data_IF_683739505926
#
_entry.id   IF_683739505926
#
_cell.length_a   1.000
_cell.length_b   1.000
_cell.length_c   1.000
_cell.angle_alpha   90.00
_cell.angle_beta   90.00
_cell.angle_gamma   90.00
#
_symmetry.space_group_name_H-M   'P 1'
#
loop_
_entity.id
_entity.type
_entity.pdbx_description
1 polymer ?
#
# COMPACT_ATOMS: atom_id res chain seq x y z
N UNK A 1 18.02 47.19 -6.43
CA UNK A 1 16.64 46.40 -5.70
C UNK A 1 16.45 45.53 -7.24
N UNK A 2 17.13 45.50 -8.48
CA UNK A 2 16.61 44.78 -9.71
C UNK A 2 17.29 43.64 -9.03
N UNK A 3 18.34 43.40 -8.77
CA UNK A 3 18.81 41.78 -8.53
C UNK A 3 18.28 41.02 -7.45
N UNK A 4 17.80 41.53 -6.50
CA UNK A 4 16.65 41.10 -5.10
C UNK A 4 15.84 40.38 -5.99
N UNK A 5 15.03 41.73 -6.68
CA UNK A 5 13.65 41.13 -7.50
C UNK A 5 14.17 39.44 -8.23
N UNK A 6 15.20 39.60 -8.87
CA UNK A 6 15.53 38.43 -10.13
C UNK A 6 15.56 37.03 -8.91
N UNK A 7 16.80 37.54 -7.99
CA UNK A 7 16.62 35.87 -7.45
C UNK A 7 15.52 35.34 -6.22
N UNK A 8 14.23 36.71 -5.71
CA UNK A 8 13.50 35.79 -5.31
C UNK A 8 12.67 35.14 -6.51
N UNK A 9 12.61 35.39 -7.69
CA UNK A 9 11.64 34.91 -8.93
C UNK A 9 12.33 33.71 -9.29
N UNK A 10 13.83 33.73 -9.04
CA UNK A 10 14.06 32.55 -9.27
C UNK A 10 13.87 31.47 -8.18
N UNK A 11 13.65 31.48 -6.84
CA UNK A 11 13.37 30.70 -5.63
C UNK A 11 11.69 30.28 -6.06
N UNK A 12 10.93 31.27 -6.15
CA UNK A 12 9.85 31.05 -6.44
C UNK A 12 9.72 29.84 -7.82
N UNK A 13 10.22 30.22 -8.20
CA UNK A 13 10.19 28.76 -9.51
C UNK A 13 11.05 27.49 -9.38
N UNK A 14 11.54 28.03 -8.43
CA UNK A 14 12.58 26.45 -8.03
C UNK A 14 11.33 25.56 -7.01
N UNK A 15 10.72 26.53 -6.06
CA UNK A 15 9.71 26.36 -5.44
C UNK A 15 8.64 25.23 -5.79
N UNK A 16 8.45 26.13 -7.15
CA UNK A 16 6.84 25.68 -7.93
C UNK A 16 7.35 24.23 -8.66
N UNK A 17 8.54 24.17 -9.11
CA UNK A 17 9.52 22.63 -9.58
C UNK A 17 9.32 21.97 -8.44
N UNK A 18 9.60 22.34 -7.36
CA UNK A 18 9.72 21.12 -6.11
C UNK A 18 8.60 20.73 -5.70
N UNK A 19 7.49 21.55 -5.58
CA UNK A 19 5.55 21.68 -5.38
C UNK A 19 5.39 20.46 -6.55
N UNK A 20 5.27 20.70 -7.59
CA UNK A 20 4.98 19.92 -8.89
C UNK A 20 5.61 18.61 -8.72
N UNK A 21 6.80 18.53 -8.78
CA UNK A 21 7.60 17.42 -8.67
C UNK A 21 7.04 16.20 -7.67
N UNK A 22 6.78 16.50 -6.29
CA UNK A 22 6.02 16.23 -5.40
C UNK A 22 4.50 15.68 -4.95
N UNK A 23 3.59 16.45 -6.59
CA UNK A 23 2.52 15.97 -6.75
C UNK A 23 2.18 15.11 -7.69
N UNK A 24 2.98 14.22 -8.18
CA UNK A 24 3.65 13.55 -9.40
C UNK A 24 3.34 12.09 -8.78
N UNK A 25 2.28 10.84 -8.99
CA UNK A 25 2.73 9.90 -8.56
C UNK A 25 3.83 9.50 -9.06
N UNK A 26 4.83 8.25 -8.18
CA UNK A 26 6.10 8.23 -8.56
C UNK A 26 5.90 6.63 -9.57
N UNK A 27 5.57 7.08 -11.16
CA UNK A 27 5.42 6.19 -11.35
C UNK A 27 6.15 4.67 -11.38
N UNK A 28 7.90 4.76 -10.91
CA UNK A 28 8.80 3.73 -10.71
C UNK A 28 7.59 3.20 -9.51
N UNK A 29 7.23 3.57 -8.34
CA UNK A 29 6.58 2.92 -7.13
C UNK A 29 5.59 2.59 -7.29
N UNK A 30 4.11 2.97 -8.70
CA UNK A 30 3.63 3.10 -9.10
C UNK A 30 3.23 0.88 -9.84
N UNK A 31 4.68 1.59 -10.88
CA UNK A 31 4.76 -0.15 -11.34
C UNK A 31 5.27 -1.22 -10.61
N UNK A 32 5.27 -1.55 -9.18
CA UNK A 32 5.42 -2.48 -8.36
C UNK A 32 4.41 -2.61 -6.85
N UNK A 33 3.96 -1.57 -6.90
CA UNK A 33 2.61 -2.07 -6.19
C UNK A 33 1.95 -3.51 -6.16
N UNK A 34 1.71 -4.06 -5.28
CA UNK A 34 0.66 -5.49 -5.51
C UNK A 34 -0.49 -5.39 -6.05
N UNK A 35 -1.09 -4.58 -5.88
CA UNK A 35 -2.68 -4.34 -6.39
C UNK A 35 -2.25 -3.93 -8.08
N UNK A 36 -1.32 -3.79 -8.41
CA UNK A 36 -1.23 -3.27 -9.69
C UNK A 36 -0.84 -4.80 -11.13
N UNK A 37 -0.97 -5.71 -9.89
CA UNK A 37 -0.89 -7.23 -10.60
C UNK A 37 -1.92 -8.07 -10.12
N UNK A 38 -3.44 -7.98 -10.36
CA UNK A 38 -4.07 -8.28 -10.14
C UNK A 38 -4.11 -10.44 -10.84
N UNK A 39 -4.84 -10.87 -9.54
CA UNK A 39 -4.91 -12.35 -9.78
C UNK A 39 -2.91 -12.98 -9.00
N UNK A 40 -1.93 -12.00 -8.75
CA UNK A 40 -0.87 -12.55 -8.02
C UNK A 40 -1.37 -12.32 -6.29
N UNK A 41 -0.37 -13.43 -5.59
CA UNK A 41 -0.57 -13.94 -4.42
C UNK A 41 0.63 -13.46 -3.37
N UNK A 42 0.60 -13.15 -2.56
CA UNK A 42 1.58 -12.46 -1.95
C UNK A 42 1.74 -13.32 -0.23
N UNK A 43 3.45 -13.10 0.41
CA UNK A 43 2.95 -14.29 1.54
C UNK A 43 4.23 -13.35 2.15
N UNK A 44 3.93 -13.20 3.74
CA UNK A 44 5.26 -12.93 4.47
C UNK A 44 5.80 -13.76 4.65
N UNK A 45 7.70 -13.47 4.87
CA UNK A 45 8.15 -14.37 5.05
C UNK A 45 8.68 -15.05 6.08
N UNK A 46 7.73 -15.19 7.19
CA UNK A 46 7.55 -15.87 8.24
C UNK A 46 6.15 -16.78 8.03
N UNK A 47 5.13 -16.41 7.09
CA UNK A 47 4.35 -17.09 6.14
C UNK A 47 2.56 -16.92 7.29
N UNK A 48 3.00 -16.12 7.86
CA UNK A 48 1.61 -15.44 8.96
C UNK A 48 0.78 -14.72 7.96
N UNK A 49 1.16 -14.07 7.04
CA UNK A 49 0.00 -13.25 6.48
C UNK A 49 0.22 -13.74 4.76
N UNK A 50 -0.82 -13.86 4.56
CA UNK A 50 -0.93 -13.88 2.81
C UNK A 50 -2.12 -13.18 2.33
N UNK A 51 -2.34 -12.72 1.14
CA UNK A 51 -3.25 -11.88 0.14
C UNK A 51 -3.04 -12.24 -1.00
N UNK A 52 -4.01 -12.23 -1.80
CA UNK A 52 -4.45 -11.94 -3.01
C UNK A 52 -4.94 -10.61 -3.85
N UNK A 53 -4.24 -9.94 -5.31
CA UNK A 53 -4.53 -8.54 -5.53
C UNK A 53 -5.68 -8.83 -6.09
N UNK A 54 -6.90 -8.25 -6.41
CA UNK A 54 -8.10 -8.38 -7.45
C UNK A 54 -8.09 -6.90 -7.79
N UNK A 55 -8.67 -7.18 -8.50
CA UNK A 55 -9.60 -5.88 -9.82
C UNK A 55 -10.69 -5.87 -10.28
N UNK A 56 -11.82 -5.13 -9.88
CA UNK A 56 -13.01 -4.90 -9.87
C UNK A 56 -13.15 -4.35 -11.33
N UNK A 57 -12.28 -3.42 -11.74
CA UNK A 57 -12.58 -2.16 -12.91
C UNK A 57 -11.28 -1.73 -12.68
N UNK A 58 -11.17 -0.74 -14.40
CA UNK A 58 -9.98 -0.36 -14.54
C UNK A 58 -9.65 0.43 -13.23
N UNK A 59 -10.69 0.71 -12.89
CA UNK A 59 -9.86 2.17 -11.75
C UNK A 59 -9.72 1.61 -10.25
N UNK A 60 -10.54 0.07 -10.28
CA UNK A 60 -10.06 -0.31 -8.49
C UNK A 60 -9.31 -1.37 -8.38
N UNK A 61 -8.59 -1.24 -7.49
CA UNK A 61 -7.93 -2.43 -7.17
C UNK A 61 -7.27 -2.37 -5.93
N UNK A 62 -7.38 -3.89 -5.17
CA UNK A 62 -7.74 -4.30 -4.06
C UNK A 62 -6.90 -5.63 -3.59
N UNK A 63 -6.74 -5.75 -2.50
CA UNK A 63 -6.26 -7.09 -2.42
C UNK A 63 -6.85 -7.65 -1.18
N UNK A 64 -7.42 -9.22 -0.82
CA UNK A 64 -7.93 -9.63 -0.02
C UNK A 64 -7.17 -10.84 1.01
N UNK A 65 -6.84 -10.49 2.13
CA UNK A 65 -5.83 -11.70 2.63
C UNK A 65 -6.79 -12.06 3.94
N UNK A 66 -5.58 -12.59 4.71
CA UNK A 66 -5.37 -12.83 6.28
C UNK A 66 -4.35 -12.79 6.67
N UNK A 67 -4.16 -12.18 7.80
CA UNK A 67 -3.10 -12.65 9.18
C UNK A 67 -3.74 -13.79 10.09
N UNK A 68 -2.46 -14.26 10.35
CA UNK A 68 -2.24 -15.31 11.53
C UNK A 68 -1.66 -14.92 12.43
N UNK A 69 -2.21 -14.91 13.94
CA UNK A 69 -1.90 -14.70 14.62
C UNK A 69 -2.17 -15.53 15.80
N UNK A 70 -1.16 -16.20 16.59
CA UNK A 70 -1.28 -17.62 17.42
C UNK A 70 -2.49 -18.45 16.66
N UNK A 71 -3.70 -18.64 17.20
CA UNK A 71 -4.73 -19.45 17.20
C UNK A 71 -5.70 -18.85 16.12
N UNK A 72 -5.99 -17.52 15.91
CA UNK A 72 -6.60 -16.40 15.27
C UNK A 72 -6.29 -16.20 14.02
N UNK A 73 -7.28 -16.25 13.60
CA UNK A 73 -7.53 -15.78 11.71
C UNK A 73 -8.37 -14.56 11.56
N UNK A 74 -7.72 -13.37 11.23
CA UNK A 74 -8.06 -12.27 10.59
C UNK A 74 -8.18 -11.44 9.40
N UNK A 75 -9.08 -11.98 8.64
CA UNK A 75 -8.91 -11.51 7.55
C UNK A 75 -9.80 -10.29 7.44
N UNK A 76 -9.11 -9.75 5.84
CA UNK A 76 -8.93 -7.75 5.54
C UNK A 76 -8.96 -7.96 4.46
N UNK A 77 -9.52 -6.70 4.08
CA UNK A 77 -9.39 -5.70 2.46
C UNK A 77 -8.34 -5.04 2.78
N UNK A 78 -7.29 -4.80 1.81
CA UNK A 78 -5.88 -4.32 1.67
C UNK A 78 -6.42 -3.12 0.44
N UNK A 79 -6.56 -1.85 0.90
CA UNK A 79 -6.41 -0.24 -0.10
C UNK A 79 -4.70 0.35 -0.42
N UNK A 80 -4.42 0.24 -1.33
CA UNK A 80 -3.14 1.54 -1.52
C UNK A 80 -3.83 2.85 -1.54
N UNK A 81 -3.31 3.94 -0.98
CA UNK A 81 -3.04 5.08 -1.08
C UNK A 81 -1.91 5.58 -1.57
N UNK A 82 -1.81 6.74 -1.99
CA UNK A 82 -0.48 7.15 -2.45
C UNK A 82 0.59 7.60 -1.74
N UNK A 83 1.71 7.48 -2.50
CA UNK A 83 2.87 7.12 -1.88
C UNK A 83 3.38 6.13 -1.16
N UNK A 84 2.66 4.87 -1.44
CA UNK A 84 2.92 3.62 -0.89
C UNK A 84 1.91 3.08 0.77
N UNK A 85 1.57 3.90 1.02
CA UNK A 85 0.40 3.57 1.88
C UNK A 85 -0.71 2.68 1.58
N UNK A 86 -0.56 1.59 2.62
CA UNK A 86 -1.49 0.53 2.82
C UNK A 86 -2.66 0.75 3.96
N UNK A 87 -3.36 1.01 3.46
CA UNK A 87 -5.06 0.53 4.49
C UNK A 87 -5.48 -0.68 4.36
N UNK A 88 -5.32 -1.76 5.89
CA UNK A 88 -6.09 -2.67 6.25
C UNK A 88 -7.65 -2.65 6.53
N UNK A 89 -8.36 -3.28 6.10
CA UNK A 89 -9.83 -3.00 7.06
C UNK A 89 -10.22 -4.42 7.22
N UNK A 90 -11.14 -4.50 8.21
CA UNK A 90 -11.60 -5.76 8.38
C UNK A 90 -12.86 -6.26 7.56
N UNK A 91 -12.45 -7.58 6.98
CA UNK A 91 -13.20 -7.96 5.83
C UNK A 91 -13.87 -9.84 6.28
N UNK A 92 -15.33 -9.78 6.44
CA UNK A 92 -15.71 -11.05 6.29
C UNK A 92 -16.35 -11.48 4.59
N UNK A 93 -16.12 -12.58 4.61
CA UNK A 93 -16.80 -13.29 3.42
C UNK A 93 -18.08 -12.64 3.21
N UNK A 94 -18.65 -12.02 2.92
CA UNK A 94 -20.22 -12.63 2.69
C UNK A 94 -20.77 -13.72 1.78
N UNK A 95 -21.84 -13.86 1.66
CA UNK A 95 -22.54 -14.73 1.04
C UNK A 95 -21.92 -15.24 -0.63
N UNK A 96 -21.04 -14.28 -0.90
CA UNK A 96 -20.40 -14.17 -2.30
C UNK A 96 -21.04 -13.06 -3.25
N UNK A 97 -21.36 -12.47 -2.43
CA UNK A 97 -21.79 -11.36 -3.04
C UNK A 97 -20.97 -10.34 -2.40
N UNK A 98 -20.71 -9.15 -3.05
CA UNK A 98 -19.21 -8.11 -2.27
C UNK A 98 -19.81 -7.68 -1.45
N UNK A 99 -19.16 -8.33 -0.10
CA UNK A 99 -19.49 -7.96 1.05
C UNK A 99 -18.32 -6.59 1.46
N UNK A 100 -19.18 -5.59 1.72
CA UNK A 100 -18.68 -4.10 1.52
C UNK A 100 -17.73 -3.81 2.81
N UNK A 101 -16.70 -3.87 2.95
CA UNK A 101 -15.73 -3.42 4.15
C UNK A 101 -16.30 -3.59 5.10
N UNK A 102 -16.48 -4.37 6.19
CA UNK A 102 -16.92 -4.07 7.17
C UNK A 102 -16.89 -3.20 8.15
N UNK A 103 -17.64 -2.00 7.89
CA UNK A 103 -17.09 -0.56 8.79
C UNK A 103 -15.92 0.04 8.24
N UNK A 104 -16.04 1.44 8.29
CA UNK A 104 -14.77 1.86 7.71
C UNK A 104 -13.64 1.93 8.71
N UNK A 105 -13.75 0.62 9.54
CA UNK A 105 -12.47 0.25 10.76
C UNK A 105 -11.38 -0.35 10.24
N UNK A 106 -10.77 0.65 9.52
CA UNK A 106 -9.29 0.20 9.67
C UNK A 106 -8.37 0.21 10.73
N UNK A 107 -7.55 -1.02 10.54
CA UNK A 107 -6.88 -1.61 11.83
C UNK A 107 -5.86 -1.77 11.81
N UNK A 108 -4.76 -1.53 10.48
CA UNK A 108 -3.72 -0.78 10.32
C UNK A 108 -3.36 -0.31 9.58
N UNK A 109 -2.15 0.46 9.38
CA UNK A 109 -1.71 1.64 7.78
C UNK A 109 -0.25 0.95 8.39
N UNK A 110 0.07 0.12 6.88
CA UNK A 110 1.21 0.22 6.70
C UNK A 110 1.89 0.87 5.26
N UNK A 111 3.17 1.68 5.85
CA UNK A 111 3.98 2.37 4.64
C UNK A 111 5.15 1.27 3.78
N UNK A 112 4.95 1.51 2.62
CA UNK A 112 5.35 0.10 1.76
C UNK A 112 6.65 0.48 0.94
N UNK A 113 7.69 0.40 1.08
CA UNK A 113 8.81 0.15 0.43
C UNK A 113 8.55 -1.05 -0.71
N UNK A 114 8.64 -0.51 -2.48
CA UNK A 114 8.50 -1.20 -2.95
C UNK A 114 10.46 -1.69 -3.95
N UNK A 115 11.23 -2.46 -3.51
CA UNK A 115 12.37 -2.71 -4.25
C UNK A 115 12.59 -3.53 -5.31
N UNK A 116 11.46 -4.06 -6.05
CA UNK A 116 11.27 -5.34 -6.79
C UNK A 116 9.52 -5.05 -7.24
N UNK A 117 9.62 -5.60 -8.39
CA UNK A 117 7.71 -6.19 -8.81
C UNK A 117 7.54 -7.61 -8.02
N UNK A 118 8.33 -8.08 -7.06
CA UNK A 118 8.40 -9.75 -6.30
C UNK A 118 8.45 -9.48 -4.95
N UNK A 119 8.81 -8.58 -4.31
CA UNK A 119 8.98 -7.86 -3.17
C UNK A 119 8.94 -6.47 -2.85
N UNK A 120 8.21 -6.15 -1.48
CA UNK A 120 7.70 -5.40 -0.74
C UNK A 120 8.57 -5.54 0.73
N UNK A 121 8.72 -4.61 1.18
CA UNK A 121 8.38 -4.13 2.92
C UNK A 121 7.39 -3.55 3.13
N UNK A 122 6.68 -3.71 4.24
CA UNK A 122 5.56 -3.03 4.69
C UNK A 122 6.19 -2.46 5.89
N UNK A 123 6.57 -1.18 6.78
CA UNK A 123 6.56 -1.39 7.61
C UNK A 123 5.33 -0.45 8.79
N UNK A 124 4.73 -1.11 10.10
CA UNK A 124 3.61 -0.46 9.98
C UNK A 124 3.95 0.68 10.85
N UNK A 125 2.57 1.37 11.09
CA UNK A 125 2.71 2.78 11.07
C UNK A 125 1.61 3.10 12.25
N UNK A 126 0.27 2.10 12.21
CA UNK A 126 -0.86 2.30 13.00
C UNK A 126 -1.41 0.95 13.05
N UNK A 127 -1.74 0.00 14.32
CA UNK A 127 -1.57 -0.99 14.37
C UNK A 127 -2.74 -1.62 15.93
N UNK A 128 -3.28 -3.15 15.38
CA UNK A 128 -4.19 -3.44 16.44
C UNK A 128 -3.17 -4.76 17.08
N UNK A 129 -2.33 -5.10 16.03
CA UNK A 129 -1.84 -6.46 16.37
C UNK A 129 -0.43 -6.86 16.16
N UNK A 130 0.10 -5.61 15.45
CA UNK A 130 1.61 -6.11 15.28
C UNK A 130 2.39 -4.86 16.63
N UNK A 131 4.05 -4.42 16.24
CA UNK A 131 4.36 -3.57 16.85
C UNK A 131 4.22 -2.45 16.05
N UNK A 132 4.65 -0.88 16.09
CA UNK A 132 4.84 -0.01 15.64
C UNK A 132 6.51 -0.05 15.09
N UNK A 133 7.03 0.38 13.94
CA UNK A 133 8.30 0.36 12.90
C UNK A 133 8.66 -1.42 13.15
N UNK A 134 7.72 -2.34 13.20
CA UNK A 134 7.62 -3.37 12.67
C UNK A 134 8.02 -3.89 11.15
N UNK A 135 8.72 -4.15 10.75
CA UNK A 135 9.20 -4.18 8.91
C UNK A 135 8.65 -5.75 8.78
N UNK A 136 7.38 -6.03 8.00
CA UNK A 136 7.33 -7.26 7.31
C UNK A 136 7.34 -7.34 6.14
N UNK A 137 8.08 -8.64 5.06
CA UNK A 137 8.86 -8.38 4.38
C UNK A 137 7.46 -9.64 3.51
N UNK A 138 7.74 -9.23 2.15
CA UNK A 138 6.42 -9.61 1.45
C UNK A 138 7.31 -10.17 0.67
N UNK A 139 6.93 -11.27 -0.21
CA UNK A 139 7.15 -12.10 -1.69
C UNK A 139 5.84 -12.16 -1.88
N UNK A 140 6.30 -11.86 -3.58
CA UNK A 140 5.61 -12.42 -4.84
C UNK A 140 5.15 -13.77 -5.06
N UNK A 141 4.11 -14.78 -4.91
CA UNK A 141 3.88 -16.34 -4.82
C UNK A 141 4.23 -16.83 -5.99
N UNK A 142 3.79 -16.09 -7.09
CA UNK A 142 3.68 -16.35 -8.41
C UNK A 142 4.48 -16.77 -9.26
N UNK A 143 4.65 -18.27 -9.92
CA UNK A 143 5.04 -19.02 -10.79
C UNK A 143 6.38 -19.28 -10.69
N UNK A 144 6.82 -21.04 -10.31
CA UNK A 144 7.47 -21.55 -10.89
C UNK A 144 7.32 -21.83 -12.62
#
# INVERSE_FOLDING_TARGET
MKHRLTLITTYIALLLIIISSLACDNPILESRVPQNFPGSRWESDDGSITFTCFQSDENIRFAIGQIVIEEEVINFEMKSSRGGWQHLYYYEDGDGTMSHSLTEQEFEIWNCDYPSKKRFVATVVTTTYFEIDQKIVFHRVDEE
#
